data_IF_209103844440
#
_entry.id   IF_209103844440
#
_cell.length_a   1.000
_cell.length_b   1.000
_cell.length_c   1.000
_cell.angle_alpha   90.00
_cell.angle_beta   90.00
_cell.angle_gamma   90.00
#
_symmetry.space_group_name_H-M   'P 1'
#
loop_
_entity.id
_entity.type
_entity.pdbx_description
1 polymer ?
#
# COMPACT_ATOMS: atom_id res chain seq x y z
N UNK A 1 -22.43 25.77 -15.98
CA UNK A 1 -22.15 24.57 -14.47
C UNK A 1 -20.96 24.54 -14.89
N UNK A 2 -20.32 24.73 -14.07
CA UNK A 2 -18.28 24.02 -13.84
C UNK A 2 -18.80 22.61 -12.72
N UNK A 3 -18.60 21.72 -14.20
CA UNK A 3 -17.99 20.76 -13.44
C UNK A 3 -16.74 20.45 -12.93
N UNK A 4 -16.54 21.35 -11.79
CA UNK A 4 -15.15 20.66 -10.30
C UNK A 4 -15.10 19.58 -10.56
N UNK A 5 -14.41 18.59 -11.98
CA UNK A 5 -13.66 17.38 -11.47
C UNK A 5 -12.75 18.02 -10.17
N UNK A 6 -12.65 17.76 -8.72
CA UNK A 6 -11.71 17.36 -8.05
C UNK A 6 -11.02 16.41 -8.18
N UNK A 7 -9.93 16.28 -8.51
CA UNK A 7 -9.44 15.60 -8.52
C UNK A 7 -9.22 14.88 -7.37
N UNK A 8 -9.07 13.41 -7.70
CA UNK A 8 -9.23 12.32 -6.01
C UNK A 8 -7.55 12.64 -5.34
N UNK A 9 -6.76 13.18 -5.64
CA UNK A 9 -5.46 13.38 -4.85
C UNK A 9 -5.61 13.73 -3.91
N UNK A 10 -6.97 14.77 -3.19
CA UNK A 10 -6.42 14.96 -1.78
C UNK A 10 -7.20 14.10 -1.08
N UNK A 11 -8.04 13.28 -1.76
CA UNK A 11 -9.06 12.28 -0.98
C UNK A 11 -7.82 11.10 -0.97
N UNK A 12 -6.47 10.48 -1.76
CA UNK A 12 -6.06 9.51 -1.32
C UNK A 12 -5.07 9.72 -0.79
N UNK A 13 -4.25 11.27 -0.43
CA UNK A 13 -3.34 11.50 0.24
C UNK A 13 -3.94 11.39 1.85
N UNK A 14 -5.29 11.76 2.23
CA UNK A 14 -5.80 11.66 3.33
C UNK A 14 -6.02 9.89 3.64
N UNK A 15 -5.98 9.18 2.89
CA UNK A 15 -6.14 7.79 3.17
C UNK A 15 -4.73 7.15 3.17
N UNK A 16 -4.02 7.10 2.98
CA UNK A 16 -2.67 7.36 3.06
C UNK A 16 -1.84 7.61 4.47
N UNK A 17 -2.29 9.28 4.35
CA UNK A 17 -1.99 9.90 6.06
C UNK A 17 -2.69 8.78 7.42
N UNK A 18 -3.94 8.77 7.00
CA UNK A 18 -4.48 7.94 8.49
C UNK A 18 -3.48 6.81 8.25
N UNK A 19 -3.45 5.84 7.51
CA UNK A 19 -2.61 4.89 7.71
C UNK A 19 -1.60 4.53 7.99
N UNK A 20 -0.27 5.39 8.01
CA UNK A 20 0.42 6.17 9.06
C UNK A 20 0.33 6.96 9.72
N UNK A 21 -0.48 7.04 10.13
CA UNK A 21 -0.66 7.99 11.40
C UNK A 21 -1.07 6.60 12.64
N UNK A 22 -1.78 5.60 11.96
CA UNK A 22 -1.83 4.66 12.80
C UNK A 22 -0.76 3.67 13.03
N UNK A 23 0.14 3.82 12.03
CA UNK A 23 1.42 2.66 11.97
C UNK A 23 2.30 3.32 13.08
N UNK A 24 2.47 4.92 13.04
CA UNK A 24 3.32 5.82 13.85
C UNK A 24 3.50 5.08 14.93
N UNK A 25 2.37 4.96 15.92
CA UNK A 25 2.40 4.12 17.43
C UNK A 25 2.98 2.89 17.27
N UNK A 26 2.81 2.06 16.34
CA UNK A 26 3.74 1.04 16.14
C UNK A 26 5.17 0.90 16.47
N UNK A 27 5.49 2.07 15.01
CA UNK A 27 6.79 2.20 14.31
C UNK A 27 7.73 2.84 16.00
N UNK A 28 7.27 3.72 16.63
CA UNK A 28 7.29 4.40 17.29
C UNK A 28 7.96 3.27 19.18
N UNK A 29 7.15 2.52 19.01
CA UNK A 29 7.34 1.48 20.17
C UNK A 29 9.00 0.65 19.90
N UNK A 30 9.20 0.60 18.81
CA UNK A 30 10.60 -0.01 17.96
C UNK A 30 11.04 0.37 16.90
N UNK A 31 11.62 1.94 17.72
CA UNK A 31 12.40 2.68 17.22
C UNK A 31 13.77 2.04 17.47
N UNK A 32 14.32 2.00 18.59
CA UNK A 32 15.72 1.09 18.98
C UNK A 32 16.13 -0.75 17.96
N UNK A 33 14.68 -0.78 17.47
CA UNK A 33 15.11 -2.37 16.58
C UNK A 33 15.39 -1.93 15.83
N UNK A 34 16.01 -3.19 14.92
CA UNK A 34 16.67 -3.64 13.75
C UNK A 34 15.67 -3.66 12.50
N UNK A 35 15.54 -3.64 11.59
CA UNK A 35 14.25 -4.16 10.28
C UNK A 35 14.56 -5.50 9.85
N UNK A 36 14.16 -6.10 10.98
CA UNK A 36 14.47 -7.73 11.05
C UNK A 36 13.33 -7.94 9.58
N UNK A 37 13.36 -9.35 8.97
CA UNK A 37 12.45 -10.09 8.21
C UNK A 37 10.97 -9.86 8.61
N UNK A 38 11.09 -10.50 10.09
CA UNK A 38 9.54 -10.81 10.71
C UNK A 38 9.14 -9.34 11.14
N UNK A 39 9.71 -8.01 11.18
CA UNK A 39 9.67 -6.75 11.95
C UNK A 39 8.81 -6.27 10.54
N UNK A 40 9.42 -6.43 9.04
CA UNK A 40 9.19 -6.18 8.25
C UNK A 40 7.88 -6.26 7.25
N UNK A 41 7.60 -8.00 7.99
CA UNK A 41 6.50 -8.18 7.67
C UNK A 41 5.20 -8.17 8.81
N UNK A 42 5.64 -8.06 9.97
CA UNK A 42 4.59 -7.57 11.25
C UNK A 42 4.46 -6.00 10.10
N UNK A 43 5.02 -5.12 9.96
CA UNK A 43 4.70 -3.63 9.09
C UNK A 43 3.76 -3.73 8.00
N UNK A 44 4.25 -4.84 7.14
CA UNK A 44 3.22 -5.29 5.79
C UNK A 44 1.76 -5.61 6.55
N UNK A 45 1.43 -6.53 7.16
CA UNK A 45 0.37 -6.95 7.56
C UNK A 45 -0.63 -6.15 8.03
N UNK A 46 0.10 -5.36 9.11
CA UNK A 46 -0.42 -3.87 9.75
C UNK A 46 -1.02 -3.13 8.70
N UNK A 47 -0.12 -2.88 7.81
CA UNK A 47 -0.66 -1.37 6.77
C UNK A 47 -1.33 -2.62 6.27
N UNK A 48 -1.72 -3.38 5.55
CA UNK A 48 -3.06 -3.93 5.35
C UNK A 48 -4.08 -4.17 5.50
N UNK A 49 -4.13 -4.56 6.77
CA UNK A 49 -5.24 -4.33 7.88
C UNK A 49 -6.05 -3.15 8.13
N UNK A 50 -5.01 -1.97 8.09
CA UNK A 50 -5.51 -0.82 8.06
C UNK A 50 -5.94 0.27 6.81
N UNK A 51 -5.55 -0.67 5.66
CA UNK A 51 -6.24 0.00 4.47
C UNK A 51 -7.53 0.08 4.17
N UNK A 52 -8.23 1.02 3.75
CA UNK A 52 -9.68 0.92 3.89
C UNK A 52 -10.15 0.16 2.98
N UNK A 53 -10.86 -1.09 2.48
CA UNK A 53 -11.42 -2.06 1.84
C UNK A 53 -12.72 -1.81 1.18
N UNK A 54 -13.13 -0.17 1.23
CA UNK A 54 -14.18 0.44 0.68
C UNK A 54 -14.55 -0.26 -0.28
N UNK A 55 -15.23 -1.48 -0.68
CA UNK A 55 -15.61 -1.85 -1.68
C UNK A 55 -14.94 -2.38 -2.66
N UNK A 56 -13.42 -2.46 -2.86
CA UNK A 56 -12.45 -2.76 -3.86
C UNK A 56 -12.29 -4.07 -3.34
N UNK A 57 -12.43 -5.17 -4.63
CA UNK A 57 -11.86 -6.21 -4.53
C UNK A 57 -10.64 -6.68 -3.96
N UNK A 58 -10.84 -7.61 -2.68
CA UNK A 58 -9.83 -8.13 -1.83
C UNK A 58 -8.70 -8.87 -3.14
N UNK A 59 -9.06 -9.09 -3.97
CA UNK A 59 -7.70 -9.93 -5.10
C UNK A 59 -7.13 -9.19 -5.92
N UNK A 60 -6.97 -7.76 -5.44
CA UNK A 60 -6.32 -6.48 -5.67
C UNK A 60 -5.14 -6.28 -4.60
N UNK A 61 -6.01 -6.12 -3.50
CA UNK A 61 -5.00 -5.84 -2.15
C UNK A 61 -4.02 -7.31 -2.03
N UNK A 62 -4.25 -8.55 -2.13
CA UNK A 62 -3.39 -9.37 -2.26
C UNK A 62 -2.52 -9.71 -3.06
N UNK A 63 -3.23 -9.24 -4.40
CA UNK A 63 -2.61 -9.75 -5.29
C UNK A 63 -1.22 -8.62 -6.22
N UNK A 64 -1.69 -7.77 -5.58
CA UNK A 64 -0.89 -6.14 -6.18
C UNK A 64 -0.66 -5.45 -5.31
N UNK A 65 -1.79 -4.88 -4.36
CA UNK A 65 -1.00 -4.03 -2.97
C UNK A 65 0.44 -5.00 -1.95
N UNK A 66 -0.32 -5.70 -1.58
CA UNK A 66 0.70 -6.69 -0.46
C UNK A 66 2.43 -6.93 -1.58
N UNK A 67 2.31 -7.76 -2.33
CA UNK A 67 3.96 -7.85 -3.03
C UNK A 67 4.48 -6.69 -3.52
N UNK A 68 3.87 -5.47 -3.75
CA UNK A 68 4.51 -4.53 -3.64
C UNK A 68 5.03 -3.59 -2.63
N UNK A 69 4.00 -3.73 -1.91
CA UNK A 69 4.43 -3.31 -0.32
C UNK A 69 5.65 -4.18 0.37
N UNK A 70 5.76 -5.26 0.26
CA UNK A 70 6.61 -6.62 0.63
C UNK A 70 8.41 -6.04 -0.04
N UNK A 71 7.97 -5.82 -1.59
CA UNK A 71 9.42 -5.27 -2.10
C UNK A 71 9.75 -4.04 -2.20
N UNK A 72 8.73 -2.94 -1.23
CA UNK A 72 9.22 -1.77 -0.90
C UNK A 72 10.18 -2.09 0.45
N UNK A 73 9.62 -2.63 1.28
CA UNK A 73 9.81 -2.88 2.54
C UNK A 73 11.22 -3.58 2.91
N UNK A 74 11.41 -4.74 1.67
CA UNK A 74 12.83 -5.65 1.88
C UNK A 74 14.07 -4.60 1.62
N UNK A 75 13.83 -3.36 1.16
CA UNK A 75 14.95 -2.16 0.90
C UNK A 75 15.63 -1.88 2.44
N UNK A 76 15.05 -2.19 3.47
CA UNK A 76 15.31 -1.85 4.81
C UNK A 76 15.46 -2.89 5.34
N UNK A 77 15.47 -3.71 4.68
CA UNK A 77 16.16 -4.99 5.61
C UNK A 77 17.19 -4.82 6.27
N UNK A 78 17.92 -4.77 7.70
CA UNK A 78 19.26 -5.03 8.72
C UNK A 78 19.30 -3.30 8.61
N UNK A 79 18.60 -2.06 8.07
CA UNK A 79 18.74 -0.69 8.81
C UNK A 79 17.98 -0.83 10.22
N UNK A 80 18.90 0.07 10.98
CA UNK A 80 17.70 0.59 12.37
C UNK A 80 16.97 1.27 12.31
N UNK A 81 15.74 1.03 12.86
CA UNK A 81 14.40 2.24 12.20
C UNK A 81 15.02 3.60 12.79
N UNK A 82 15.33 3.48 13.80
CA UNK A 82 15.41 4.76 14.24
C UNK A 82 16.11 5.88 12.82
N UNK A 83 17.06 5.21 12.34
CA UNK A 83 17.87 5.85 11.22
C UNK A 83 16.93 5.54 9.54
N UNK A 84 15.93 5.02 9.89
CA UNK A 84 15.39 4.83 8.52
C UNK A 84 13.57 5.07 8.95
N UNK A 85 13.20 5.40 9.73
CA UNK A 85 11.53 5.63 9.73
C UNK A 85 10.84 6.50 9.14
N UNK A 86 11.27 7.44 8.89
CA UNK A 86 10.71 8.66 7.82
C UNK A 86 11.27 8.54 6.28
N UNK A 87 12.14 7.49 6.24
CA UNK A 87 12.18 7.18 4.62
C UNK A 87 11.06 5.98 4.84
N UNK A 88 10.74 5.00 5.24
CA UNK A 88 10.09 3.72 5.77
C UNK A 88 8.75 4.55 5.68
N UNK A 89 7.73 5.03 5.98
CA UNK A 89 6.91 5.95 6.32
C UNK A 89 6.40 6.85 4.79
N UNK A 90 7.28 7.36 4.29
CA UNK A 90 7.23 7.54 2.61
C UNK A 90 7.08 7.00 1.57
N UNK A 91 7.92 5.58 2.12
CA UNK A 91 7.65 5.07 0.86
C UNK A 91 6.27 3.84 1.16
N UNK A 92 5.54 3.62 2.24
CA UNK A 92 4.68 2.93 2.31
C UNK A 92 3.23 4.59 1.66
N UNK A 93 3.63 5.23 2.18
CA UNK A 93 2.76 6.40 1.56
C UNK A 93 3.22 6.41 0.06
N UNK A 94 4.09 5.89 -0.65
CA UNK A 94 4.44 6.53 -1.77
C UNK A 94 3.89 5.23 -2.57
N UNK A 95 3.75 3.74 -2.32
CA UNK A 95 3.08 2.50 -2.63
C UNK A 95 1.50 2.69 -2.57
N UNK A 96 1.07 3.42 -1.36
CA UNK A 96 -0.35 3.63 -0.63
C UNK A 96 -1.22 4.15 -2.32
N UNK A 97 -0.09 5.37 -1.73
CA UNK A 97 -1.14 6.67 -3.05
C UNK A 97 -0.83 5.76 -4.48
N UNK A 98 0.34 5.08 -5.15
CA UNK A 98 0.15 4.45 -6.18
C UNK A 98 -0.71 3.86 -6.88
N UNK A 99 -1.57 2.98 -5.61
CA UNK A 99 -1.79 1.63 -5.61
C UNK A 99 -3.08 2.19 -5.97
N UNK A 100 -4.26 2.76 -4.51
CA UNK A 100 -5.15 3.43 -4.33
C UNK A 100 -5.29 4.48 -5.78
N UNK A 101 -4.47 5.07 -6.03
CA UNK A 101 -4.83 6.20 -7.46
C UNK A 101 -5.04 5.00 -8.81
N UNK A 102 -4.07 3.88 -8.87
CA UNK A 102 -4.13 2.58 -10.05
C UNK A 102 -5.67 2.34 -9.67
N UNK A 103 -6.25 1.77 -8.24
CA UNK A 103 -7.37 1.35 -8.06
C UNK A 103 -8.66 2.00 -8.50
N UNK A 104 -8.88 3.40 -8.08
CA UNK A 104 -9.60 4.96 -8.51
C UNK A 104 -9.80 4.78 -9.92
N UNK A 105 -8.61 4.61 -10.76
CA UNK A 105 -8.17 4.86 -12.20
C UNK A 105 -9.40 3.55 -13.10
N UNK A 106 -9.07 2.49 -12.64
CA UNK A 106 -10.01 1.17 -13.02
C UNK A 106 -11.07 1.43 -12.81
N UNK A 107 -11.80 2.12 -11.94
CA UNK A 107 -13.11 2.09 -11.00
C UNK A 107 -13.81 2.73 -11.91
N UNK A 108 -12.87 4.05 -12.40
CA UNK A 108 -13.48 5.44 -13.36
C UNK A 108 -13.25 5.00 -14.97
N UNK A 109 -12.75 3.72 -15.04
CA UNK A 109 -12.54 3.61 -16.44
C UNK A 109 -14.08 2.30 -16.85
N UNK A 110 -14.55 1.85 -15.72
CA UNK A 110 -15.46 0.86 -15.89
C UNK A 110 -15.13 -0.68 -16.49
N UNK A 111 -15.11 -1.94 -15.51
CA UNK A 111 -14.89 -3.25 -15.51
C UNK A 111 -15.45 -3.38 -17.27
N UNK A 112 -14.57 -3.41 -18.12
CA UNK A 112 -15.17 -4.31 -19.38
C UNK A 112 -13.96 -4.93 -20.17
N UNK A 113 -12.60 -5.08 -19.77
CA UNK A 113 -12.04 -5.57 -20.25
C UNK A 113 -10.99 -6.83 -19.08
N UNK A 114 -10.97 -6.29 -18.06
CA UNK A 114 -9.84 -7.14 -17.26
C UNK A 114 -9.79 -8.52 -16.63
N UNK A 115 -11.05 -9.21 -17.82
CA UNK A 115 -11.30 -10.89 -17.89
C UNK A 115 -10.16 -11.29 -18.29
N UNK A 116 -9.32 -10.99 -19.32
CA UNK A 116 -8.61 -11.85 -20.59
C UNK A 116 -7.08 -11.37 -19.98
N UNK A 117 -6.96 -12.32 -18.66
CA UNK A 117 -5.52 -12.78 -18.59
C UNK A 117 -5.00 -13.59 -17.34
N UNK A 118 -6.22 -14.07 -16.56
CA UNK A 118 -6.12 -15.02 -16.04
C UNK A 118 -7.01 -16.98 -16.60
N UNK A 119 -6.25 -16.47 -17.95
CA UNK A 119 -6.11 -18.14 -18.41
C UNK A 119 -5.10 -18.43 -18.97
N UNK A 120 -4.60 -19.52 -18.98
CA UNK A 120 -3.25 -20.44 -19.30
C UNK A 120 -1.99 -19.81 -18.76
N UNK A 121 -1.37 -20.64 -18.13
CA UNK A 121 -0.38 -21.03 -18.23
C UNK A 121 -0.05 -22.53 -16.93
N UNK A 122 -0.74 -23.75 -17.48
CA UNK A 122 -0.40 -24.58 -17.07
C UNK A 122 1.46 -24.86 -16.60
N UNK A 123 1.82 -25.21 -15.36
CA UNK A 123 3.57 -25.90 -15.51
C UNK A 123 3.16 -27.34 -15.72
N UNK A 124 4.00 -27.97 -16.49
CA UNK A 124 5.13 -29.17 -16.87
C UNK A 124 4.38 -30.26 -16.33
#
# INVERSE_FOLDING_TARGET
MKFEVEYPAVKLDWEAQTVLADLRPFLKAHMDDTCSPAFLEAIRRLTMQLVPHQGQPTFYFEGQLDPLLEDALLKFQGCRLSDVNDELLSVIAEVLQSELIFLRHINHTNVSSFKHSLTTKDCP
#
